data_IF_551809188708
#
_entry.id   IF_551809188708
#
_cell.length_a   1.000
_cell.length_b   1.000
_cell.length_c   1.000
_cell.angle_alpha   90.00
_cell.angle_beta   90.00
_cell.angle_gamma   90.00
#
_symmetry.space_group_name_H-M   'P 1'
#
loop_
_entity.id
_entity.type
_entity.pdbx_description
1 polymer ?
#
# COMPACT_ATOMS: atom_id res chain seq x y z
N UNK A 1 8.94 13.53 -7.80
CA UNK A 1 9.42 14.91 -7.40
C UNK A 1 10.72 14.30 -6.72
N UNK A 2 11.04 13.87 -5.88
CA UNK A 2 12.45 13.23 -5.81
C UNK A 2 13.74 12.83 -7.10
N UNK A 3 12.69 12.38 -8.07
CA UNK A 3 13.81 11.64 -9.13
C UNK A 3 14.17 13.41 -9.99
N UNK A 4 13.36 14.05 -10.09
CA UNK A 4 13.37 15.14 -11.33
C UNK A 4 13.79 16.38 -10.33
N UNK A 5 14.12 16.07 -9.12
CA UNK A 5 15.53 17.23 -7.85
C UNK A 5 16.91 16.53 -8.28
N UNK A 6 16.69 15.33 -8.85
CA UNK A 6 18.10 14.60 -8.74
C UNK A 6 18.88 14.40 -10.17
N UNK A 7 17.96 15.01 -10.85
CA UNK A 7 18.58 14.25 -12.57
C UNK A 7 18.85 15.05 -12.76
N UNK A 8 20.10 14.48 -13.23
CA UNK A 8 21.64 14.72 -14.20
C UNK A 8 20.80 15.83 -15.59
N UNK A 9 21.38 17.58 -15.95
CA UNK A 9 21.00 18.22 -16.70
C UNK A 9 21.56 17.70 -17.78
N UNK A 10 22.93 17.04 -17.96
CA UNK A 10 23.86 17.14 -18.81
C UNK A 10 23.22 16.27 -20.05
N UNK A 11 22.19 15.08 -19.68
CA UNK A 11 21.71 14.12 -20.85
C UNK A 11 20.88 15.44 -21.76
N UNK A 12 19.68 15.86 -21.03
CA UNK A 12 19.28 17.48 -21.58
C UNK A 12 19.91 18.62 -22.63
N UNK A 13 20.98 18.60 -21.86
CA UNK A 13 21.69 19.89 -22.75
C UNK A 13 22.68 18.83 -23.71
N UNK A 14 23.03 17.74 -23.50
CA UNK A 14 23.39 17.18 -25.04
C UNK A 14 22.35 16.69 -25.69
N UNK A 15 21.27 16.38 -25.50
CA UNK A 15 20.37 16.22 -26.40
C UNK A 15 19.65 17.35 -27.14
N UNK A 16 19.79 18.53 -25.98
CA UNK A 16 19.58 20.08 -27.07
C UNK A 16 20.37 19.87 -28.09
N UNK A 17 21.68 20.43 -27.64
CA UNK A 17 22.83 20.46 -28.86
C UNK A 17 22.37 20.14 -29.29
N UNK A 18 22.44 18.63 -30.10
CA UNK A 18 22.08 17.69 -30.74
C UNK A 18 20.52 18.42 -31.57
N UNK A 19 20.03 19.21 -31.53
CA UNK A 19 18.63 19.44 -31.65
C UNK A 19 17.37 18.36 -31.90
N UNK A 20 17.77 17.34 -31.20
CA UNK A 20 16.87 16.37 -31.37
C UNK A 20 15.22 16.63 -30.99
N UNK A 21 14.38 16.73 -31.50
CA UNK A 21 12.77 17.35 -31.24
C UNK A 21 12.41 16.78 -30.22
N UNK A 22 11.66 17.39 -29.43
CA UNK A 22 10.85 17.29 -27.92
C UNK A 22 10.47 16.34 -27.56
N UNK A 23 9.75 15.22 -28.81
CA UNK A 23 9.29 14.28 -28.68
C UNK A 23 10.36 13.25 -28.79
N UNK A 24 10.62 13.08 -29.39
CA UNK A 24 12.22 11.77 -29.58
C UNK A 24 13.06 12.26 -28.42
N UNK A 25 13.15 13.16 -27.73
CA UNK A 25 14.21 13.49 -26.27
C UNK A 25 13.71 12.86 -25.34
N UNK A 26 11.59 13.05 -25.17
CA UNK A 26 10.89 12.13 -24.24
C UNK A 26 10.81 10.86 -24.18
N UNK A 27 11.23 10.03 -24.81
CA UNK A 27 11.15 8.47 -25.50
C UNK A 27 12.81 8.36 -25.49
N UNK A 28 13.59 8.88 -25.70
CA UNK A 28 14.68 8.19 -25.73
C UNK A 28 15.77 8.20 -24.90
N UNK A 29 15.42 9.73 -24.30
CA UNK A 29 16.31 10.03 -22.71
C UNK A 29 15.49 10.54 -21.52
N UNK A 30 14.38 10.93 -21.83
CA UNK A 30 13.57 11.22 -20.34
C UNK A 30 12.94 9.32 -19.79
N UNK A 31 11.99 8.35 -21.15
CA UNK A 31 11.35 7.49 -20.28
C UNK A 31 12.47 6.56 -19.46
N UNK A 32 13.35 6.45 -20.23
CA UNK A 32 14.17 5.35 -20.05
C UNK A 32 14.59 5.79 -18.32
N UNK A 33 15.25 7.10 -18.96
CA UNK A 33 15.81 7.08 -16.77
C UNK A 33 14.84 7.61 -15.66
N UNK A 34 13.43 7.92 -16.24
CA UNK A 34 11.82 7.60 -15.40
C UNK A 34 11.61 6.28 -15.34
N UNK A 35 12.12 5.43 -15.98
CA UNK A 35 11.53 4.25 -16.00
C UNK A 35 11.64 3.21 -14.64
N UNK A 36 12.70 3.02 -13.99
CA UNK A 36 12.73 2.43 -12.74
C UNK A 36 12.08 2.83 -11.55
N UNK A 37 11.76 4.66 -11.76
CA UNK A 37 11.01 5.26 -10.92
C UNK A 37 9.07 5.09 -10.74
N UNK A 38 8.85 4.73 -12.27
CA UNK A 38 8.01 4.71 -12.68
C UNK A 38 7.52 3.32 -12.54
N UNK A 39 8.44 1.90 -12.82
CA UNK A 39 8.00 0.81 -12.09
C UNK A 39 7.69 1.12 -10.93
N UNK A 40 8.58 1.29 -10.08
CA UNK A 40 8.49 1.38 -9.00
C UNK A 40 7.03 1.98 -7.76
N UNK A 41 6.66 3.23 -8.82
CA UNK A 41 5.32 4.13 -8.60
C UNK A 41 4.18 3.12 -9.06
N UNK A 42 4.47 2.04 -10.24
CA UNK A 42 3.39 1.47 -10.74
C UNK A 42 3.18 -0.29 -9.79
N UNK A 43 3.71 -0.62 -9.62
CA UNK A 43 4.29 -1.62 -7.88
C UNK A 43 3.15 -1.48 -6.79
N UNK A 44 3.41 -0.01 -6.86
CA UNK A 44 2.76 0.36 -5.11
C UNK A 44 1.50 0.62 -6.30
N UNK A 45 0.85 1.07 -7.03
CA UNK A 45 -0.52 1.42 -7.57
C UNK A 45 -1.40 -0.37 -7.74
N UNK A 46 -0.54 -1.12 -8.26
CA UNK A 46 -1.15 -2.08 -8.53
C UNK A 46 -1.43 -2.77 -7.01
N UNK A 47 -0.69 -2.62 -6.09
CA UNK A 47 -0.35 -3.27 -4.68
C UNK A 47 -1.75 -2.85 -3.91
N UNK A 48 -1.66 -1.18 -4.22
CA UNK A 48 -3.09 -0.30 -3.67
C UNK A 48 -4.45 -0.85 -3.70
N UNK A 49 -4.45 -0.87 -5.66
CA UNK A 49 -5.53 -1.27 -6.48
C UNK A 49 -6.09 -3.04 -6.08
N UNK A 50 -5.10 -3.56 -5.59
CA UNK A 50 -5.21 -5.24 -5.76
C UNK A 50 -5.81 -5.58 -4.06
N UNK A 51 -5.07 -4.52 -3.08
CA UNK A 51 -5.67 -4.49 -1.92
C UNK A 51 -7.34 -4.11 -1.54
N UNK A 52 -7.66 -3.03 -2.58
CA UNK A 52 -9.02 -2.27 -2.13
C UNK A 52 -9.90 -3.28 -2.33
N UNK A 53 -10.53 -3.87 -1.21
CA UNK A 53 -12.02 -4.46 -0.72
C UNK A 53 -13.01 -3.01 -1.07
N UNK A 54 -12.87 -2.14 -0.14
CA UNK A 54 -13.99 -1.41 0.20
C UNK A 54 -14.49 -0.71 -1.32
N UNK A 55 -13.63 -0.11 -2.07
CA UNK A 55 -14.39 0.53 -3.28
C UNK A 55 -14.74 -0.96 -4.85
N UNK A 56 -13.97 -1.83 -4.41
CA UNK A 56 -14.25 -2.68 -5.15
C UNK A 56 -15.19 -3.65 -5.47
N UNK A 57 -15.31 -3.84 -3.79
CA UNK A 57 -17.11 -4.46 -3.61
C UNK A 57 -18.13 -3.87 -3.58
N UNK A 58 -18.02 -2.53 -3.44
CA UNK A 58 -19.04 -1.19 -3.50
C UNK A 58 -19.22 -1.31 -5.00
N UNK A 59 -18.24 -1.05 -5.63
CA UNK A 59 -18.65 -1.30 -7.29
C UNK A 59 -19.37 -2.41 -7.84
N UNK A 60 -18.94 -3.84 -7.24
CA UNK A 60 -19.67 -5.10 -7.47
C UNK A 60 -18.64 -5.34 -8.84
N UNK A 61 -17.41 -5.04 -8.17
CA UNK A 61 -16.09 -5.55 -9.51
C UNK A 61 -15.39 -6.86 -8.78
N UNK A 62 -15.26 -7.67 -9.11
CA UNK A 62 -14.72 -9.30 -8.78
C UNK A 62 -13.40 -8.77 -8.91
N UNK A 63 -12.77 -8.81 -7.82
CA UNK A 63 -11.12 -8.85 -7.77
C UNK A 63 -10.83 -9.97 -6.45
N UNK A 64 -9.65 -10.25 -6.95
CA UNK A 64 -9.29 -11.48 -5.68
C UNK A 64 -9.42 -10.82 -4.58
N UNK A 65 -9.45 -10.03 -3.91
CA UNK A 65 -9.22 -9.39 -2.37
C UNK A 65 -10.80 -9.28 -2.41
N UNK A 66 -11.76 -9.19 -3.47
CA UNK A 66 -13.35 -9.71 -2.58
C UNK A 66 -13.89 -11.41 -3.11
N UNK A 67 -13.08 -11.97 -3.80
CA UNK A 67 -13.12 -13.29 -3.87
C UNK A 67 -12.75 -13.86 -2.93
N UNK A 68 -11.67 -13.57 -2.43
CA UNK A 68 -10.89 -14.14 -1.11
C UNK A 68 -12.04 -13.70 0.61
N UNK A 69 -12.77 -12.50 0.05
CA UNK A 69 -13.79 -12.34 1.51
C UNK A 69 -14.78 -12.74 1.09
N UNK A 70 -15.19 -12.92 0.02
CA UNK A 70 -16.35 -13.54 -0.27
C UNK A 70 -16.71 -15.42 -0.10
N UNK A 71 -15.75 -15.86 -0.07
CA UNK A 71 -15.38 -17.08 -0.07
C UNK A 71 -14.83 -17.13 1.60
N UNK A 72 -14.45 -16.76 2.17
CA UNK A 72 -14.32 -16.31 3.64
C UNK A 72 -15.30 -16.44 4.63
N UNK A 73 -15.96 -15.48 4.50
CA UNK A 73 -17.35 -14.23 5.21
C UNK A 73 -18.52 -15.26 4.59
N UNK A 74 -19.20 -14.68 2.79
CA UNK A 74 -20.21 -15.64 2.45
C UNK A 74 -20.49 -16.84 2.69
N UNK A 75 -19.40 -17.41 2.08
CA UNK A 75 -19.74 -19.15 1.62
C UNK A 75 -18.92 -20.01 2.73
N UNK A 76 -18.27 -19.25 3.99
CA UNK A 76 -17.55 -19.66 5.10
C UNK A 76 -16.69 -21.09 4.55
N UNK A 77 -16.30 -20.54 3.91
CA UNK A 77 -15.34 -22.12 2.89
C UNK A 77 -13.53 -20.74 3.20
N UNK A 78 -13.45 -21.46 3.89
CA UNK A 78 -11.58 -21.06 4.38
C UNK A 78 -10.56 -21.84 3.37
N UNK A 79 -11.18 -22.76 3.04
CA UNK A 79 -10.30 -23.50 1.76
C UNK A 79 -10.02 -23.06 0.40
N UNK A 80 -10.90 -22.55 -0.05
CA UNK A 80 -11.16 -21.79 -1.44
C UNK A 80 -10.10 -20.39 -0.92
N UNK A 81 -10.86 -19.50 -0.06
CA UNK A 81 -9.99 -18.20 0.00
C UNK A 81 -8.73 -18.65 0.03
N UNK A 82 -7.95 -19.95 0.64
CA UNK A 82 -6.48 -19.96 0.94
C UNK A 82 -6.30 -20.13 -0.59
N UNK A 83 -7.02 -21.33 -1.17
CA UNK A 83 -6.59 -21.55 -2.68
C UNK A 83 -6.21 -19.66 -3.57
N UNK A 84 -7.28 -19.10 -3.51
CA UNK A 84 -7.33 -17.54 -3.90
C UNK A 84 -5.98 -17.05 -3.17
N UNK A 85 -5.43 -16.62 -2.09
CA UNK A 85 -4.53 -16.37 -1.13
C UNK A 85 -3.20 -16.71 -1.88
N UNK A 86 -3.41 -18.11 -2.30
CA UNK A 86 -1.95 -18.76 -2.67
C UNK A 86 -1.93 -18.39 -4.24
N UNK A 87 -2.75 -18.24 -5.00
CA UNK A 87 -2.95 -17.69 -6.53
C UNK A 87 -2.09 -15.89 -6.09
N UNK A 88 -3.14 -15.23 -5.26
CA UNK A 88 -2.44 -14.11 -5.59
C UNK A 88 -0.76 -13.91 -5.19
N UNK A 89 -0.43 -14.87 -4.43
CA UNK A 89 1.25 -14.92 -3.72
C UNK A 89 2.03 -15.15 -5.28
N UNK A 90 1.28 -16.19 -5.71
CA UNK A 90 2.06 -16.02 -7.47
C UNK A 90 2.45 -15.15 -8.00
N UNK A 91 1.14 -14.31 -8.37
CA UNK A 91 1.28 -13.31 -9.12
C UNK A 91 2.39 -12.87 -8.61
N UNK A 92 1.88 -11.85 -7.06
CA UNK A 92 3.08 -11.14 -6.49
C UNK A 92 4.23 -11.23 -6.82
N UNK A 93 4.92 -12.27 -6.53
CA UNK A 93 6.29 -12.99 -6.92
C UNK A 93 6.24 -13.41 -8.35
N UNK A 94 5.72 -13.26 -9.35
CA UNK A 94 5.68 -13.05 -11.20
C UNK A 94 5.74 -11.34 -11.58
N UNK A 95 5.26 -10.36 -10.63
CA UNK A 95 5.24 -9.43 -10.72
C UNK A 95 6.93 -8.20 -10.19
N UNK A 96 7.24 -9.14 -8.88
CA UNK A 96 8.69 -9.04 -8.22
C UNK A 96 9.57 -9.54 -9.41
N UNK A 97 9.25 -10.41 -9.63
CA UNK A 97 10.14 -11.45 -10.29
C UNK A 97 10.94 -10.34 -11.80
N UNK A 98 9.39 -9.67 -12.76
CA UNK A 98 9.38 -8.94 -13.68
C UNK A 98 9.98 -7.42 -13.50
N UNK A 99 9.69 -7.04 -12.28
CA UNK A 99 10.45 -5.56 -11.58
C UNK A 99 11.60 -5.91 -11.34
N UNK A 100 12.18 -6.77 -11.00
CA UNK A 100 13.80 -6.77 -10.20
C UNK A 100 14.73 -6.93 -12.27
N UNK A 101 13.87 -7.74 -12.59
CA UNK A 101 14.35 -7.81 -14.18
C UNK A 101 14.79 -6.04 -14.84
N UNK A 102 14.01 -5.75 -14.70
CA UNK A 102 13.73 -3.88 -15.69
C UNK A 102 14.68 -3.33 -15.19
N UNK A 103 14.32 -3.43 -13.58
CA UNK A 103 15.68 -2.46 -12.61
C UNK A 103 17.08 -2.70 -12.77
N UNK A 104 17.38 -4.20 -12.81
CA UNK A 104 18.79 -4.61 -12.98
C UNK A 104 19.41 -3.73 -14.32
N UNK A 105 18.57 -3.69 -15.20
CA UNK A 105 19.43 -3.18 -16.63
C UNK A 105 20.05 -1.52 -16.32
N UNK A 106 18.78 -1.34 -16.04
CA UNK A 106 18.67 0.11 -15.80
C UNK A 106 19.59 1.13 -14.52
N UNK A 107 19.93 0.20 -13.42
CA UNK A 107 20.82 0.89 -12.41
C UNK A 107 22.38 0.85 -12.67
N UNK A 108 23.08 -0.01 -14.18
CA UNK A 108 24.11 0.50 -14.45
C UNK A 108 24.41 1.93 -15.22
N UNK A 109 23.48 2.37 -15.49
CA UNK A 109 23.73 3.68 -16.27
C UNK A 109 23.55 5.03 -14.99
N UNK A 110 23.24 4.63 -13.89
CA UNK A 110 22.98 6.04 -12.73
C UNK A 110 24.52 6.51 -11.89
N UNK A 111 25.31 7.07 -13.41
CA UNK A 111 26.51 8.31 -12.70
C UNK A 111 25.57 9.17 -11.40
N UNK A 112 26.39 8.96 -10.71
CA UNK A 112 26.01 10.10 -9.44
C UNK A 112 26.64 11.58 -9.51
N UNK A 113 25.67 12.19 -10.50
CA UNK A 113 26.38 13.75 -10.56
C UNK A 113 25.06 14.40 -9.53
N UNK A 114 25.70 14.89 -8.53
CA UNK A 114 25.13 15.93 -7.69
C UNK A 114 24.62 16.97 -8.06
N UNK A 115 24.28 17.49 -9.55
CA UNK A 115 24.39 19.15 -9.87
C UNK A 115 22.95 19.41 -9.25
N UNK A 116 22.91 20.79 -9.03
CA UNK A 116 21.47 21.58 -8.88
C UNK A 116 20.96 21.91 -9.79
N UNK A 117 19.61 21.60 -9.56
CA UNK A 117 18.69 21.17 -10.65
C UNK A 117 18.53 23.24 -10.70
N UNK A 118 18.68 23.56 -11.86
CA UNK A 118 18.34 25.40 -12.41
C UNK A 118 17.02 25.07 -12.41
N UNK A 119 16.32 25.94 -11.36
CA UNK A 119 14.61 26.21 -11.37
C UNK A 119 14.41 27.28 -12.35
N UNK A 120 13.64 27.23 -13.29
CA UNK A 120 13.34 27.83 -14.31
C UNK A 120 12.44 28.65 -13.76
N UNK A 121 12.08 30.16 -13.49
CA UNK A 121 10.79 30.45 -13.35
C UNK A 121 9.56 30.70 -14.25
N UNK A 122 8.36 29.99 -14.29
CA UNK A 122 7.67 29.88 -14.72
C UNK A 122 6.70 31.41 -14.51
N UNK A 123 6.56 31.87 -15.72
CA UNK A 123 5.21 32.79 -16.38
C UNK A 123 3.86 32.45 -15.36
N UNK A 124 3.29 33.59 -14.71
CA UNK A 124 1.80 33.26 -14.35
C UNK A 124 0.99 32.34 -15.45
N UNK A 125 0.91 32.91 -16.46
CA UNK A 125 0.24 31.89 -17.55
C UNK A 125 0.27 30.64 -17.67
N UNK A 126 1.46 30.35 -17.49
CA UNK A 126 2.13 29.14 -18.03
C UNK A 126 1.87 28.16 -16.66
N UNK A 127 1.99 28.99 -15.46
CA UNK A 127 1.96 27.99 -13.91
C UNK A 127 0.08 27.52 -14.21
N UNK A 128 -0.16 28.86 -14.60
CA UNK A 128 -1.70 27.94 -14.61
C UNK A 128 -2.09 27.12 -15.45
N UNK A 129 -1.57 26.98 -16.90
CA UNK A 129 -1.93 26.12 -18.01
C UNK A 129 -1.14 24.45 -17.50
N UNK A 130 -0.08 24.84 -16.58
CA UNK A 130 0.67 23.59 -16.51
C UNK A 130 -0.48 22.93 -14.50
N UNK A 131 -0.79 23.86 -14.13
CA UNK A 131 -1.48 23.36 -12.75
C UNK A 131 -3.31 23.06 -13.29
N UNK A 132 -3.75 23.94 -14.12
CA UNK A 132 -4.61 23.36 -14.60
C UNK A 132 -5.64 21.59 -14.71
N UNK A 133 -4.87 21.24 -15.84
CA UNK A 133 -5.12 20.29 -15.65
C UNK A 133 -4.81 19.11 -14.79
N UNK A 134 -4.05 19.60 -13.57
CA UNK A 134 -4.02 18.61 -12.39
C UNK A 134 -5.29 19.28 -11.24
N UNK A 135 -5.72 20.35 -11.22
CA UNK A 135 -6.94 20.64 -10.46
C UNK A 135 -7.90 20.39 -11.30
N UNK A 136 -8.10 20.30 -11.99
CA UNK A 136 -8.97 19.11 -12.84
C UNK A 136 -9.03 17.84 -12.38
N UNK A 137 -8.47 17.22 -12.53
CA UNK A 137 -8.43 15.84 -11.99
C UNK A 137 -7.88 15.37 -10.80
N UNK A 138 -8.20 16.56 -9.75
CA UNK A 138 -8.31 16.44 -8.57
C UNK A 138 -9.99 16.47 -7.59
N UNK A 139 -10.46 17.42 -8.64
CA UNK A 139 -11.90 17.63 -8.93
C UNK A 139 -12.52 17.10 -9.37
N UNK A 140 -12.30 15.86 -10.38
CA UNK A 140 -13.14 14.83 -10.69
C UNK A 140 -13.01 13.61 -9.72
N UNK A 141 -11.50 13.46 -9.70
CA UNK A 141 -11.55 12.17 -8.38
C UNK A 141 -11.92 12.24 -6.85
N UNK A 142 -11.80 13.66 -6.32
CA UNK A 142 -12.17 14.04 -5.35
C UNK A 142 -13.58 14.78 -5.52
N UNK A 143 -13.89 15.48 -5.76
CA UNK A 143 -15.31 16.20 -5.81
C UNK A 143 -16.16 15.79 -6.21
N UNK A 144 -16.48 14.15 -7.22
CA UNK A 144 -17.83 13.61 -7.66
C UNK A 144 -17.96 12.73 -6.75
N UNK A 145 -17.27 11.99 -6.33
CA UNK A 145 -17.04 11.17 -4.63
C UNK A 145 -18.16 11.44 -3.27
N UNK A 146 -17.49 13.00 -3.18
CA UNK A 146 -17.56 13.95 -2.22
C UNK A 146 -18.89 14.37 -2.69
N UNK A 147 -19.29 14.45 -3.32
CA UNK A 147 -20.77 15.15 -3.85
C UNK A 147 -21.60 13.98 -3.65
N UNK A 148 -21.56 12.93 -4.54
CA UNK A 148 -22.70 11.77 -4.49
C UNK A 148 -23.03 11.33 -3.12
N UNK A 149 -21.38 11.21 -2.50
CA UNK A 149 -21.64 10.81 -0.48
C UNK A 149 -22.26 11.71 -0.03
N UNK A 150 -22.42 12.88 -0.12
CA UNK A 150 -23.18 14.05 0.62
C UNK A 150 -24.29 14.10 0.25
N UNK A 151 -24.82 14.25 -1.16
CA UNK A 151 -26.48 14.26 -1.45
C UNK A 151 -26.70 12.87 -0.96
N UNK A 152 -26.15 11.14 -1.16
CA UNK A 152 -26.72 10.20 -0.37
C UNK A 152 -27.04 10.23 1.53
N UNK A 153 -25.97 11.15 1.70
CA UNK A 153 -25.92 11.15 3.38
C UNK A 153 -27.08 12.12 3.70
N UNK A 154 -27.44 13.20 2.89
CA UNK A 154 -28.51 14.29 3.05
C UNK A 154 -30.03 13.54 2.80
N UNK A 155 -30.06 12.51 1.89
CA UNK A 155 -31.16 11.71 1.52
C UNK A 155 -31.57 11.03 2.32
N UNK A 156 -30.45 10.30 2.84
CA UNK A 156 -30.88 8.96 4.15
C UNK A 156 -30.40 8.93 5.52
N UNK A 157 -30.41 10.55 5.87
CA UNK A 157 -30.23 11.20 7.05
C UNK A 157 -31.19 10.73 7.95
N UNK A 158 -30.87 10.11 9.63
CA UNK A 158 -31.71 9.71 10.38
C UNK A 158 -31.13 9.96 11.76
N UNK A 159 -31.63 10.76 12.51
CA UNK A 159 -31.33 11.24 13.65
C UNK A 159 -30.64 9.90 14.77
N UNK A 160 -31.88 8.80 14.64
CA UNK A 160 -31.24 7.60 15.36
C UNK A 160 -30.46 6.72 15.01
N UNK A 161 -29.94 6.77 14.02
CA UNK A 161 -28.68 6.16 13.80
C UNK A 161 -27.62 6.32 14.23
N UNK A 162 -27.33 7.65 14.77
CA UNK A 162 -26.32 8.43 15.19
C UNK A 162 -25.33 8.52 16.23
N UNK A 163 -26.29 7.40 17.43
CA UNK A 163 -25.43 6.90 18.31
C UNK A 163 -24.56 5.86 18.05
N UNK A 164 -25.32 4.47 17.02
CA UNK A 164 -24.43 3.81 16.84
C UNK A 164 -23.75 3.84 15.39
N UNK A 165 -23.37 4.67 15.03
CA UNK A 165 -21.92 5.61 14.43
C UNK A 165 -20.99 6.34 15.17
N UNK A 166 -21.56 6.68 16.31
CA UNK A 166 -20.42 7.32 17.07
C UNK A 166 -19.60 6.25 17.93
N UNK A 167 -20.23 5.13 18.28
CA UNK A 167 -19.74 4.10 19.35
C UNK A 167 -19.23 3.16 18.03
N UNK A 168 -19.46 3.24 16.65
CA UNK A 168 -18.05 2.56 15.81
C UNK A 168 -17.37 3.49 15.43
N UNK A 169 -17.44 5.06 15.76
CA UNK A 169 -16.11 5.67 15.48
C UNK A 169 -15.17 5.77 16.62
N UNK A 170 -15.76 5.22 17.61
CA UNK A 170 -15.05 5.20 18.88
C UNK A 170 -14.22 3.99 18.86
N UNK A 171 -14.72 2.81 18.64
CA UNK A 171 -14.19 1.73 19.14
C UNK A 171 -13.17 1.73 17.60
N UNK A 172 -13.45 2.23 16.25
CA UNK A 172 -12.30 2.16 15.17
C UNK A 172 -11.41 3.22 15.51
N UNK A 173 -11.57 4.32 16.50
CA UNK A 173 -10.04 5.34 17.13
C UNK A 173 -9.52 4.67 17.77
N UNK A 174 -10.21 4.00 18.75
CA UNK A 174 -9.74 3.21 19.53
C UNK A 174 -8.74 2.19 19.38
N UNK A 175 -8.98 1.55 18.24
CA UNK A 175 -8.12 0.25 17.41
C UNK A 175 -6.88 0.68 16.68
N UNK A 176 -7.24 2.15 15.97
CA UNK A 176 -6.54 2.63 15.35
C UNK A 176 -5.34 3.40 15.72
N UNK A 177 -5.47 3.76 17.36
CA UNK A 177 -4.89 4.65 18.02
C UNK A 177 -3.56 3.52 18.68
N UNK A 178 -4.17 2.47 18.98
CA UNK A 178 -3.70 1.15 19.62
C UNK A 178 -2.74 0.87 19.09
N UNK A 179 -3.08 0.17 17.68
CA UNK A 179 -2.19 0.03 16.49
C UNK A 179 -1.24 0.47 16.19
N UNK A 180 -1.30 1.56 16.32
CA UNK A 180 -0.46 2.71 16.03
C UNK A 180 0.50 3.30 16.77
N UNK A 181 0.26 3.35 17.81
CA UNK A 181 1.21 3.09 19.26
C UNK A 181 2.33 2.35 19.07
N UNK A 182 1.88 0.57 18.98
CA UNK A 182 2.03 -0.22 18.59
C UNK A 182 3.14 -0.65 17.78
N UNK A 183 2.92 -0.23 16.56
CA UNK A 183 3.83 0.31 15.25
C UNK A 183 4.52 1.75 15.39
N UNK A 184 4.62 2.37 16.46
CA UNK A 184 5.59 3.34 16.38
C UNK A 184 6.45 2.47 17.39
N UNK A 185 6.46 2.09 18.90
CA UNK A 185 7.27 1.28 19.28
C UNK A 185 8.37 0.33 18.67
N UNK A 186 7.16 -0.69 17.39
CA UNK A 186 8.16 -1.72 17.39
C UNK A 186 8.80 -0.86 16.19
N UNK A 187 9.18 0.40 15.28
CA UNK A 187 9.27 0.74 14.38
C UNK A 187 10.31 1.50 14.80
N UNK A 188 10.48 2.18 16.18
CA UNK A 188 11.77 2.43 17.04
C UNK A 188 12.63 1.38 17.20
N UNK A 189 11.97 0.67 17.85
CA UNK A 189 12.71 -0.68 18.37
C UNK A 189 13.94 -1.77 17.08
N UNK A 190 13.30 -1.74 15.99
CA UNK A 190 13.24 -2.27 14.68
C UNK A 190 14.73 -0.77 13.95
N UNK A 191 14.24 0.16 14.11
CA UNK A 191 15.23 1.31 13.44
C UNK A 191 16.53 1.23 14.28
N UNK A 192 16.31 1.26 15.79
CA UNK A 192 17.21 1.53 16.44
C UNK A 192 18.27 0.04 17.05
N UNK A 193 17.92 -1.27 16.63
CA UNK A 193 18.85 -2.43 16.08
C UNK A 193 19.51 -2.43 15.15
N UNK A 194 18.45 -1.71 13.81
CA UNK A 194 19.10 -1.70 12.56
C UNK A 194 20.62 -0.79 12.90
N UNK A 195 20.32 0.34 13.36
CA UNK A 195 21.20 1.72 13.75
C UNK A 195 22.69 0.75 14.43
N UNK A 196 23.13 0.13 15.39
CA UNK A 196 23.78 -0.40 16.29
C UNK A 196 24.13 -2.17 15.57
N UNK A 197 23.40 -2.98 14.75
CA UNK A 197 23.94 -3.43 14.41
C UNK A 197 24.83 -4.02 13.61
N UNK A 198 25.97 -4.28 12.73
CA UNK A 198 27.24 -4.32 12.30
C UNK A 198 26.61 -6.07 11.72
N UNK A 199 25.96 -6.77 11.33
CA UNK A 199 25.66 -8.14 11.39
C UNK A 199 24.60 -7.66 9.84
N UNK A 200 24.81 -8.56 8.78
CA UNK A 200 24.28 -8.27 7.27
C UNK A 200 22.87 -9.17 7.70
N UNK A 201 23.72 -10.40 7.88
CA UNK A 201 21.73 -11.22 8.88
C UNK A 201 20.61 -10.38 9.42
N UNK A 202 21.06 -10.05 10.23
CA UNK A 202 20.12 -9.27 11.28
C UNK A 202 19.58 -7.40 10.24
N UNK A 203 20.54 -7.12 9.80
CA UNK A 203 19.69 -6.19 8.76
C UNK A 203 18.57 -6.56 7.47
N UNK A 204 19.06 -8.24 6.51
CA UNK A 204 18.11 -8.58 6.31
C UNK A 204 16.60 -8.93 6.70
N UNK A 205 16.57 -9.60 7.86
CA UNK A 205 15.15 -9.68 9.01
C UNK A 205 14.97 -8.60 9.34
N UNK A 206 15.62 -7.43 9.69
CA UNK A 206 14.86 -6.25 9.74
C UNK A 206 14.15 -5.44 8.51
N UNK A 207 14.46 -5.77 7.49
CA UNK A 207 13.99 -5.44 6.25
C UNK A 207 12.48 -6.01 5.77
N UNK A 208 12.20 -7.11 6.37
CA UNK A 208 11.26 -7.91 5.72
C UNK A 208 9.81 -7.20 6.46
N UNK A 209 9.70 -6.21 7.21
CA UNK A 209 8.07 -5.81 7.32
C UNK A 209 7.51 -4.69 6.08
N UNK A 210 8.69 -4.60 5.47
CA UNK A 210 8.62 -3.75 3.97
C UNK A 210 7.84 -4.52 3.33
N UNK A 211 7.89 -5.54 3.02
CA UNK A 211 6.93 -6.58 2.24
C UNK A 211 5.63 -6.99 2.74
N UNK A 212 5.19 -6.51 3.94
CA UNK A 212 4.05 -6.67 4.77
C UNK A 212 3.33 -5.98 3.80
N UNK A 213 3.69 -4.66 3.07
CA UNK A 213 2.29 -3.92 2.13
C UNK A 213 2.38 -4.39 1.14
N UNK A 214 2.78 -5.11 1.07
CA UNK A 214 2.39 -6.29 -0.58
C UNK A 214 1.52 -7.80 -0.34
N UNK A 215 1.11 -7.58 0.82
CA UNK A 215 -0.06 -8.37 1.20
C UNK A 215 -1.32 -7.64 1.36
N UNK A 216 -2.51 -8.26 0.66
CA UNK A 216 -3.75 -7.98 1.55
C UNK A 216 -4.21 -7.82 2.27
N UNK A 217 -5.02 -7.21 2.97
CA UNK A 217 -5.17 -6.87 4.14
C UNK A 217 -6.23 -8.46 5.19
N UNK A 218 -7.05 -8.65 3.90
CA UNK A 218 -8.21 -9.43 3.76
C UNK A 218 -6.80 -10.93 4.02
N UNK A 219 -5.92 -11.17 3.30
CA UNK A 219 -5.21 -12.38 3.24
C UNK A 219 -4.09 -12.21 4.95
N UNK A 220 -3.78 -10.71 5.24
CA UNK A 220 -3.08 -10.81 6.16
C UNK A 220 -3.70 -11.64 7.51
N UNK A 221 -5.94 -10.97 7.57
CA UNK A 221 -6.50 -11.40 8.44
C UNK A 221 -6.58 -12.67 8.63
N UNK A 222 -7.00 -13.41 7.22
CA UNK A 222 -6.61 -14.89 7.10
C UNK A 222 -5.86 -15.40 8.00
N UNK A 223 -4.98 -15.09 7.32
CA UNK A 223 -3.12 -15.69 8.55
C UNK A 223 -3.67 -15.70 9.33
N UNK A 224 -3.65 -14.54 10.29
CA UNK A 224 -4.20 -14.59 11.76
C UNK A 224 -4.90 -14.87 12.37
N UNK A 225 -6.37 -15.54 11.84
CA UNK A 225 -7.25 -16.01 11.76
C UNK A 225 -6.99 -17.60 12.18
N UNK A 226 -6.08 -18.00 11.34
CA UNK A 226 -6.05 -19.66 11.12
C UNK A 226 -4.49 -19.14 12.41
N UNK A 227 -3.70 -18.86 12.36
CA UNK A 227 -2.33 -19.36 13.40
C UNK A 227 -3.42 -19.27 14.81
N UNK A 228 -4.26 -17.98 15.28
CA UNK A 228 -5.14 -17.25 16.50
C UNK A 228 -5.96 -19.02 16.81
N UNK A 229 -6.59 -19.51 15.73
CA UNK A 229 -7.62 -21.00 15.81
C UNK A 229 -6.63 -22.23 16.56
N UNK A 230 -5.39 -22.03 15.74
CA UNK A 230 -4.38 -23.61 16.12
C UNK A 230 -4.18 -23.06 17.35
N UNK A 231 -3.48 -21.71 17.69
CA UNK A 231 -2.79 -21.36 18.81
C UNK A 231 -4.15 -21.85 20.10
N UNK A 232 -5.19 -21.34 20.06
CA UNK A 232 -6.17 -21.48 20.83
C UNK A 232 -6.32 -23.00 21.12
N UNK A 233 -6.89 -23.97 20.26
CA UNK A 233 -6.26 -25.57 20.32
C UNK A 233 -5.16 -25.53 20.93
N UNK A 234 -4.13 -25.47 20.70
CA UNK A 234 -2.50 -25.96 21.71
C UNK A 234 -2.73 -25.08 22.91
N UNK A 235 -3.47 -24.39 22.89
CA UNK A 235 -3.59 -23.68 24.55
C UNK A 235 -4.48 -24.14 25.72
N UNK A 236 -5.70 -24.22 24.87
CA UNK A 236 -6.81 -25.22 25.47
C UNK A 236 -6.84 -26.18 26.32
N UNK A 237 -5.97 -27.49 26.10
CA UNK A 237 -5.60 -28.30 27.32
C UNK A 237 -4.69 -27.56 28.17
N UNK A 238 -3.78 -26.66 28.01
CA UNK A 238 -3.33 -26.53 29.76
C UNK A 238 -3.96 -25.45 30.25
N UNK A 239 -5.42 -24.60 29.55
CA UNK A 239 -5.95 -23.64 29.97
C UNK A 239 -7.01 -25.02 30.87
N UNK A 240 -7.59 -26.14 30.51
CA UNK A 240 -8.27 -26.74 31.28
C UNK A 240 -7.77 -27.77 32.79
N UNK A 241 -6.73 -27.73 33.08
CA UNK A 241 -5.45 -28.75 33.48
C UNK A 241 -5.83 -27.47 34.83
N UNK A 242 -6.26 -25.86 34.66
CA UNK A 242 -6.00 -24.87 35.66
C UNK A 242 -7.77 -24.60 35.97
N UNK A 243 -8.65 -25.49 35.08
CA UNK A 243 -10.21 -25.45 36.02
C UNK A 243 -10.62 -24.07 35.09
N UNK A 244 -9.78 -23.33 34.38
CA UNK A 244 -10.91 -22.36 33.81
C UNK A 244 -11.43 -22.69 32.28
N UNK A 245 -12.28 -21.79 31.82
CA UNK A 245 -13.10 -21.73 30.69
C UNK A 245 -12.22 -21.52 29.91
N UNK A 246 -12.71 -22.08 28.24
CA UNK A 246 -12.06 -22.24 26.97
C UNK A 246 -11.82 -20.46 26.98
N UNK A 247 -10.37 -20.43 26.25
CA UNK A 247 -9.64 -19.27 26.05
C UNK A 247 -10.09 -19.30 24.68
N UNK A 248 -10.90 -18.08 24.30
CA UNK A 248 -10.54 -17.87 22.51
C UNK A 248 -10.12 -16.19 22.37
N UNK A 249 -8.39 -16.89 22.17
CA UNK A 249 -7.50 -15.26 21.58
C UNK A 249 -8.12 -14.86 20.22
N UNK A 250 -8.55 -15.87 19.32
CA UNK A 250 -9.06 -15.62 18.22
C UNK A 250 -10.00 -14.49 17.69
N UNK A 251 -11.00 -14.26 18.76
CA UNK A 251 -12.02 -13.31 19.07
C UNK A 251 -11.66 -12.09 19.75
N UNK A 252 -10.37 -11.85 20.21
CA UNK A 252 -10.20 -10.99 21.09
C UNK A 252 -9.46 -9.76 20.34
N UNK A 253 -9.64 -8.57 20.90
CA UNK A 253 -9.25 -7.29 20.26
C UNK A 253 -7.72 -7.25 19.70
N UNK A 254 -6.86 -8.49 20.74
CA UNK A 254 -5.58 -8.53 20.45
C UNK A 254 -5.26 -8.79 18.84
N UNK A 255 -6.20 -9.58 18.02
CA UNK A 255 -6.14 -9.92 17.26
C UNK A 255 -6.21 -8.93 16.11
N UNK A 256 -6.95 -7.89 16.24
CA UNK A 256 -7.27 -6.30 15.42
C UNK A 256 -5.63 -5.96 15.94
N UNK A 257 -5.25 -5.85 16.90
CA UNK A 257 -3.61 -4.80 17.05
C UNK A 257 -2.78 -5.31 16.28
N UNK A 258 -2.73 -6.85 16.04
CA UNK A 258 -1.42 -7.34 15.98
C UNK A 258 -0.65 -7.37 14.19
#
# INVERSE_FOLDING_TARGET
>A
KAYLTKRNQHHEDVARMLRIPLWKRILSVHLPLLLPTLMTSLMFIIFETVNDYGVTKYLNIKTLSVGMFDAWFQLNDLTSALYLAMGYIVVLISFYIVYQRIIKDTKKDSIKSYEKPHLTSLNKKQTFSYTMPLWILVLFSLGLPLVELLLNTIQSFQIESILPWLRALGSTLMVALLASFSIIVISLLISNTKRFTSSKWIKKILNLPIFGYAFPGVMIALMYYMFFIHFDRFLNPIYRLFGNQRLVLSLSIWVLIS
#
